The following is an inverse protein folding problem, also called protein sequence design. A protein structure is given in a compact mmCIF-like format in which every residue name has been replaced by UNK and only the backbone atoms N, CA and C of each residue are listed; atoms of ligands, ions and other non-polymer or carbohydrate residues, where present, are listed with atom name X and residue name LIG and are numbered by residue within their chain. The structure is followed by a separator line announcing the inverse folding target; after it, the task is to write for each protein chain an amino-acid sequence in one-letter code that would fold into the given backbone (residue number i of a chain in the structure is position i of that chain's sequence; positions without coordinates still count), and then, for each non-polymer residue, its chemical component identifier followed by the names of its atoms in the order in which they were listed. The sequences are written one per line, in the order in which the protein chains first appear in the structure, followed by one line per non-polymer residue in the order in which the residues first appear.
data_IF_261554334989
#
_entry.id   IF_261554334989
#
_cell.length_a   1.000
_cell.length_b   1.000
_cell.length_c   1.000
_cell.angle_alpha   90.00
_cell.angle_beta   90.00
_cell.angle_gamma   90.00
#
_symmetry.space_group_name_H-M   'P 1'
#
loop_
_entity.id
_entity.type
_entity.pdbx_description
1 polymer ?
#
# COMPACT_ATOMS: atom_id res chain seq x y z
N UNK A 1 9.21 -14.36 0.69
CA UNK A 1 9.75 -13.38 0.70
C UNK A 1 10.54 -13.10 -0.72
N UNK A 2 10.22 -11.73 -1.40
CA UNK A 2 10.85 -11.79 -2.15
C UNK A 2 12.62 -10.95 -2.53
N UNK A 3 13.42 -11.06 -3.36
CA UNK A 3 14.48 -11.02 -3.50
C UNK A 3 14.55 -9.28 -2.30
N UNK A 4 15.85 -9.17 -2.25
CA UNK A 4 16.00 -7.36 -2.25
C UNK A 4 16.93 -7.07 -3.40
N UNK A 5 16.63 -5.68 -3.89
CA UNK A 5 17.27 -5.49 -4.97
C UNK A 5 18.10 -4.42 -4.77
N UNK A 6 17.96 -3.94 -3.31
CA UNK A 6 18.87 -2.82 -2.77
C UNK A 6 17.87 -1.24 -3.03
N UNK A 7 18.72 0.12 -2.84
CA UNK A 7 18.69 1.30 -3.07
C UNK A 7 19.26 1.41 -4.48
N UNK A 8 18.31 2.19 -5.39
CA UNK A 8 18.82 2.98 -6.39
C UNK A 8 18.70 4.17 -5.86
N UNK A 9 19.43 5.02 -7.13
CA UNK A 9 18.81 6.72 -7.08
C UNK A 9 18.17 6.67 -7.85
N UNK A 10 17.63 7.86 -7.61
CA UNK A 10 16.21 8.15 -8.48
C UNK A 10 16.19 9.40 -9.06
N UNK A 11 16.99 10.36 -9.35
CA UNK A 11 17.72 11.01 -10.14
C UNK A 11 16.92 11.33 -11.89
N UNK A 12 17.04 9.76 -12.22
CA UNK A 12 16.63 9.67 -14.07
C UNK A 12 14.90 8.83 -13.62
N UNK A 13 14.61 8.56 -13.01
CA UNK A 13 13.63 7.56 -12.78
C UNK A 13 12.08 7.97 -12.24
N UNK A 14 12.35 8.77 -10.87
CA UNK A 14 11.39 9.06 -10.03
C UNK A 14 11.13 10.60 -9.91
N UNK A 15 10.80 11.19 -10.87
CA UNK A 15 10.73 12.89 -11.09
C UNK A 15 10.02 13.53 -9.87
N UNK A 16 9.12 12.98 -9.08
CA UNK A 16 8.31 13.19 -8.01
C UNK A 16 9.51 12.90 -6.39
N UNK A 17 10.22 11.72 -6.87
CA UNK A 17 11.62 11.90 -5.17
C UNK A 17 12.05 12.91 -5.99
N UNK A 18 12.76 13.44 -6.71
CA UNK A 18 13.55 14.54 -7.05
C UNK A 18 13.52 15.60 -7.15
N UNK A 19 12.17 16.22 -7.13
CA UNK A 19 11.42 17.05 -7.16
C UNK A 19 10.32 17.39 -6.19
N UNK A 20 10.23 16.84 -4.95
CA UNK A 20 10.10 16.76 -3.40
C UNK A 20 10.87 17.39 -2.52
N UNK A 21 10.46 18.48 -1.89
CA UNK A 21 12.01 19.38 -1.24
C UNK A 21 12.09 18.44 0.18
N UNK A 22 11.05 17.84 0.58
CA UNK A 22 11.14 16.81 2.05
C UNK A 22 12.29 15.43 1.63
N UNK A 23 12.58 14.91 2.83
CA UNK A 23 13.26 13.55 2.51
C UNK A 23 11.77 12.57 1.63
N UNK A 24 12.48 11.93 0.75
CA UNK A 24 11.66 11.40 -0.10
C UNK A 24 12.17 9.94 -0.77
N UNK A 25 11.16 8.90 -0.92
CA UNK A 25 11.40 7.69 -1.42
C UNK A 25 10.78 6.95 -2.21
N UNK A 26 10.86 6.07 -3.34
CA UNK A 26 9.51 5.51 -3.92
C UNK A 26 10.08 3.76 -3.34
N UNK A 27 9.40 3.05 -2.75
CA UNK A 27 9.47 1.81 -2.98
C UNK A 27 8.61 1.09 -3.88
N UNK A 28 9.31 -0.14 -4.71
CA UNK A 28 9.05 -0.69 -5.61
C UNK A 28 8.49 -1.94 -4.83
N UNK A 29 7.77 -2.52 -4.78
CA UNK A 29 7.52 -3.86 -3.56
C UNK A 29 7.38 -5.07 -4.18
N UNK A 30 7.54 -5.08 -5.88
CA UNK A 30 7.76 -6.65 -6.84
C UNK A 30 7.24 -5.90 -8.22
N UNK A 31 7.39 -6.84 -8.95
CA UNK A 31 6.92 -6.49 -10.46
C UNK A 31 5.68 -7.25 -11.05
N UNK A 32 4.92 -6.45 -11.62
CA UNK A 32 3.24 -6.75 -12.07
C UNK A 32 3.72 -8.22 -13.42
N UNK A 33 4.75 -7.86 -13.86
CA UNK A 33 5.11 -8.15 -14.86
C UNK A 33 6.22 -9.87 -14.71
N UNK A 34 6.09 -9.99 -13.45
CA UNK A 34 6.70 -11.08 -12.43
C UNK A 34 5.47 -12.03 -12.45
N UNK A 35 5.50 -13.19 -12.60
CA UNK A 35 4.12 -14.54 -12.27
C UNK A 35 3.99 -14.02 -10.97
N UNK A 36 5.27 -14.40 -10.29
CA UNK A 36 5.43 -15.22 -9.48
C UNK A 36 5.52 -14.13 -8.08
N UNK A 37 5.81 -13.10 -8.53
CA UNK A 37 5.70 -11.69 -7.67
C UNK A 37 4.40 -11.22 -7.67
N UNK A 38 3.52 -11.18 -9.02
CA UNK A 38 2.15 -11.02 -9.64
C UNK A 38 1.48 -11.74 -8.07
N UNK A 39 1.68 -12.83 -7.85
CA UNK A 39 0.83 -13.96 -7.16
C UNK A 39 0.79 -13.19 -6.06
N UNK A 40 1.75 -12.82 -5.01
CA UNK A 40 2.06 -12.25 -3.75
C UNK A 40 1.62 -10.88 -4.07
N UNK A 41 1.79 -10.35 -5.02
CA UNK A 41 1.19 -8.16 -4.72
C UNK A 41 -0.80 -8.78 -4.98
N UNK A 42 -0.76 -9.52 -5.22
CA UNK A 42 -2.32 -10.20 -5.24
C UNK A 42 -2.80 -10.46 -3.53
N UNK A 43 -1.91 -10.90 -2.75
CA UNK A 43 -2.30 -11.52 -1.21
C UNK A 43 -2.49 -10.03 -0.74
N UNK A 44 -3.41 -10.23 0.46
CA UNK A 44 -3.61 -9.10 0.96
C UNK A 44 -2.93 -9.13 2.53
N UNK A 45 -2.69 -10.54 2.70
CA UNK A 45 -1.63 -10.49 3.67
C UNK A 45 -0.31 -10.23 3.43
N UNK A 46 0.52 -10.36 2.03
CA UNK A 46 1.93 -9.87 1.74
C UNK A 46 1.69 -8.31 1.50
N UNK A 47 0.41 -7.46 1.45
CA UNK A 47 0.23 -6.14 1.22
C UNK A 47 -0.39 -5.36 2.66
N UNK A 48 -0.30 -5.82 3.40
CA UNK A 48 -0.51 -5.96 4.88
C UNK A 48 1.05 -6.12 5.30
N UNK A 49 1.83 -6.97 5.28
CA UNK A 49 3.37 -6.90 5.74
C UNK A 49 3.99 -5.75 4.84
N UNK A 50 3.84 -5.57 3.62
CA UNK A 50 4.19 -4.42 3.06
C UNK A 50 4.03 -2.99 3.92
N UNK A 51 3.08 -2.91 4.24
CA UNK A 51 2.39 -1.40 4.94
C UNK A 51 3.38 -1.49 6.07
N UNK A 52 3.28 -2.69 7.03
CA UNK A 52 3.76 -2.31 7.92
C UNK A 52 5.08 -2.06 8.27
N UNK A 53 5.51 -2.93 6.89
CA UNK A 53 7.28 -2.51 6.86
C UNK A 53 6.92 -1.18 6.61
N UNK A 54 6.70 -0.61 5.52
CA UNK A 54 6.77 0.79 5.46
C UNK A 54 6.44 1.71 6.32
N UNK A 55 5.50 1.54 7.24
CA UNK A 55 5.09 2.60 8.57
C UNK A 55 6.14 2.61 9.45
N UNK A 56 6.60 0.94 9.61
CA UNK A 56 8.16 1.11 10.77
C UNK A 56 9.11 1.52 10.41
N UNK A 57 9.23 1.82 8.91
CA UNK A 57 10.40 2.37 8.21
C UNK A 57 10.52 3.83 8.54
N UNK A 58 8.94 4.66 7.75
CA UNK A 58 8.78 6.03 8.19
C UNK A 58 9.12 6.75 9.99
N UNK A 59 8.52 5.76 10.97
CA UNK A 59 8.35 6.00 12.32
C UNK A 59 9.92 5.66 12.93
N UNK A 60 10.67 4.90 12.13
CA UNK A 60 12.02 4.72 12.63
C UNK A 60 13.14 6.10 12.01
N UNK A 61 12.43 6.71 10.70
CA UNK A 61 12.87 7.91 10.28
C UNK A 61 13.00 8.90 11.44
N UNK A 62 11.62 8.80 11.19
CA UNK A 62 10.56 10.05 12.26
C UNK A 62 11.62 10.08 13.78
N UNK A 63 12.34 9.18 13.94
CA UNK A 63 13.00 8.36 16.14
C UNK A 63 11.34 8.52 16.44
N UNK A 64 10.27 8.36 15.71
CA UNK A 64 9.10 7.98 16.42
C UNK A 64 9.12 5.90 17.03
N UNK A 65 8.64 5.98 18.38
CA UNK A 65 8.67 3.97 18.73
C UNK A 65 7.37 3.95 17.95
N UNK A 66 7.06 2.40 17.29
CA UNK A 66 6.16 1.53 17.13
C UNK A 66 5.54 1.25 18.14
N UNK A 67 3.92 1.42 18.10
CA UNK A 67 2.95 1.27 18.84
C UNK A 67 2.23 -0.22 18.35
N UNK A 68 2.44 -1.75 18.87
CA UNK A 68 1.70 -2.50 18.70
C UNK A 68 0.16 -2.54 18.94
N UNK A 69 -0.26 -1.39 19.97
CA UNK A 69 -1.40 -1.95 20.96
C UNK A 69 -2.75 -1.11 19.69
N UNK A 70 -2.15 -0.33 19.23
CA UNK A 70 -3.00 0.71 17.97
C UNK A 70 -2.95 -0.22 16.88
N UNK A 71 -2.14 -1.06 16.08
CA UNK A 71 -2.11 -1.99 14.97
C UNK A 71 -3.05 -2.81 14.99
N UNK A 72 -4.03 -3.24 15.60
CA UNK A 72 -5.26 -4.03 15.78
C UNK A 72 -6.76 -3.01 15.74
N UNK A 73 -6.51 -3.55 13.70
CA UNK A 73 -7.69 -2.69 12.88
C UNK A 73 -9.03 -2.57 13.91
N UNK A 74 -9.88 -1.49 14.04
CA UNK A 74 -11.29 -1.01 14.67
C UNK A 74 -11.53 -1.71 12.91
N UNK A 75 -12.77 -2.12 13.48
CA UNK A 75 -13.52 -2.94 12.64
C UNK A 75 -13.98 -1.56 12.21
N UNK A 76 -13.32 -0.96 10.93
CA UNK A 76 -13.80 0.12 10.15
C UNK A 76 -15.45 -0.37 9.80
N UNK A 77 -16.68 0.69 10.72
CA UNK A 77 -17.48 0.39 10.63
C UNK A 77 -17.73 0.52 8.79
N UNK A 78 -18.69 -0.48 8.25
CA UNK A 78 -18.86 -0.35 6.98
C UNK A 78 -19.64 1.37 6.22
N UNK A 79 -19.03 1.77 5.25
CA UNK A 79 -19.69 2.89 4.95
C UNK A 79 -21.01 2.93 4.64
N UNK A 80 -21.81 3.81 4.94
CA UNK A 80 -23.22 3.97 5.08
C UNK A 80 -23.41 3.36 3.59
N UNK A 81 -23.16 4.12 2.65
CA UNK A 81 -23.34 3.66 0.93
C UNK A 81 -23.02 2.53 0.75
N UNK A 82 -22.85 1.44 1.00
CA UNK A 82 -22.28 -0.16 0.97
C UNK A 82 -24.04 -0.72 1.35
N UNK A 83 -24.46 -0.29 1.69
CA UNK A 83 -26.49 -1.07 1.54
C UNK A 83 -27.08 -0.30 0.53
N UNK A 84 -26.43 0.02 -0.19
CA UNK A 84 -26.97 0.56 -1.16
C UNK A 84 -26.08 0.14 -2.75
N UNK A 85 -25.08 -0.41 -2.94
CA UNK A 85 -24.54 -0.73 -4.10
C UNK A 85 -25.25 -1.74 -5.14
N UNK A 86 -26.05 -2.89 -4.21
CA UNK A 86 -26.93 -3.74 -5.24
C UNK A 86 -28.07 -3.17 -5.39
N UNK A 87 -28.85 -1.92 -4.94
CA UNK A 87 -30.01 -1.31 -5.80
C UNK A 87 -29.11 -0.08 -6.78
N UNK A 88 -28.15 0.60 -6.95
CA UNK A 88 -27.59 0.83 -7.78
C UNK A 88 -26.85 -0.34 -8.93
N UNK A 89 -26.53 -0.93 -8.48
CA UNK A 89 -26.33 -2.20 -9.44
C UNK A 89 -27.63 -2.73 -10.34
N UNK A 90 -28.81 -2.65 -9.43
CA UNK A 90 -30.23 -3.14 -10.32
C UNK A 90 -30.52 -2.15 -10.83
N UNK A 91 -30.11 -0.93 -10.58
CA UNK A 91 -30.64 0.10 -11.28
C UNK A 91 -29.95 0.60 -12.39
N UNK A 92 -28.56 -0.19 -12.88
CA UNK A 92 -28.18 -0.14 -14.05
C UNK A 92 -27.50 0.84 -13.47
N UNK A 93 -27.28 1.86 -13.07
CA UNK A 93 -26.61 3.37 -11.99
C UNK A 93 -25.08 3.24 -11.83
N UNK A 94 -24.33 1.88 -11.44
CA UNK A 94 -23.38 2.00 -11.15
C UNK A 94 -22.93 0.43 -11.77
N UNK A 95 -21.53 0.09 -12.53
CA UNK A 95 -21.40 -1.26 -12.89
C UNK A 95 -19.92 -1.93 -11.88
N UNK A 96 -20.18 -2.48 -11.32
CA UNK A 96 -19.86 -3.12 -10.11
C UNK A 96 -18.55 -4.12 -10.63
N UNK A 97 -17.04 -3.67 -10.22
CA UNK A 97 -15.90 -4.80 -11.26
C UNK A 97 -16.11 -6.35 -10.83
#
# INVERSE_FOLDING_TARGET
MLRDRGLKDAKVVAGIVVKTVCPAVLVEHGFYTNREELVKLKEDAFREKCSDADAKGILQYLGISWNEEETKMEKKETHWAEKYLDNLEEKGTIDTP
#
